data_IF_697141259198
#
_entry.id   IF_697141259198
#
_cell.length_a   1.000
_cell.length_b   1.000
_cell.length_c   1.000
_cell.angle_alpha   90.00
_cell.angle_beta   90.00
_cell.angle_gamma   90.00
#
_symmetry.space_group_name_H-M   'P 1'
#
loop_
_entity.id
_entity.type
_entity.pdbx_description
1 polymer ?
#
# COMPACT_ATOMS: atom_id res chain seq x y z
N UNK A 1 -3.49 7.35 57.68
CA UNK A 1 -3.76 8.39 57.59
C UNK A 1 -2.89 8.54 56.13
N UNK A 2 -3.54 8.66 54.85
CA UNK A 2 -3.18 8.49 52.99
C UNK A 2 -1.67 9.26 52.97
N UNK A 3 -0.92 8.35 52.88
CA UNK A 3 -0.30 9.62 51.57
C UNK A 3 -0.49 8.33 50.38
N UNK A 4 -1.42 8.58 49.57
CA UNK A 4 -1.47 8.48 48.26
C UNK A 4 -0.45 9.02 47.26
N UNK A 5 0.64 8.56 47.45
CA UNK A 5 1.59 9.18 46.13
C UNK A 5 1.08 9.78 44.87
N UNK A 6 0.28 10.40 44.77
CA UNK A 6 0.43 11.05 43.43
C UNK A 6 1.58 10.85 42.27
N UNK A 7 1.70 9.84 41.65
CA UNK A 7 3.06 9.94 40.94
C UNK A 7 2.44 10.85 39.71
N UNK A 8 3.24 11.59 39.67
CA UNK A 8 3.64 12.96 38.95
C UNK A 8 3.41 12.22 37.02
N UNK A 9 2.90 12.35 36.83
CA UNK A 9 2.94 11.48 35.51
C UNK A 9 4.25 12.13 34.62
N UNK A 10 5.29 11.66 33.88
CA UNK A 10 6.37 11.70 34.00
C UNK A 10 6.55 12.73 32.59
N UNK A 11 5.90 13.40 32.36
CA UNK A 11 5.59 14.39 31.17
C UNK A 11 4.28 15.72 31.66
N UNK A 12 5.07 16.58 30.68
CA UNK A 12 4.52 17.42 30.52
C UNK A 12 2.73 17.53 29.93
N UNK A 13 1.80 18.42 29.89
CA UNK A 13 0.89 18.52 29.01
C UNK A 13 0.72 18.53 27.54
N UNK A 14 2.03 19.11 27.39
CA UNK A 14 2.01 19.42 26.02
C UNK A 14 3.24 18.34 25.36
N UNK A 15 3.58 18.03 25.62
CA UNK A 15 4.69 16.41 25.77
C UNK A 15 3.44 14.88 25.31
N UNK A 16 2.57 15.04 26.03
CA UNK A 16 1.68 14.18 26.31
C UNK A 16 0.26 14.65 24.98
N UNK A 17 0.11 16.11 24.81
CA UNK A 17 -0.76 16.08 23.55
C UNK A 17 0.06 15.88 22.17
N UNK A 18 1.81 16.10 22.23
CA UNK A 18 2.45 15.68 21.15
C UNK A 18 2.40 14.02 20.54
N UNK A 19 2.66 13.61 22.13
CA UNK A 19 3.27 11.77 22.16
C UNK A 19 1.88 11.33 21.55
N UNK A 20 0.36 12.25 21.73
CA UNK A 20 -0.84 11.77 21.24
C UNK A 20 -0.94 11.43 19.51
N UNK A 21 -0.43 12.71 19.09
CA UNK A 21 -0.33 12.97 17.88
C UNK A 21 0.54 12.08 17.47
N UNK A 22 1.22 11.84 18.02
CA UNK A 22 2.55 11.01 17.09
C UNK A 22 2.00 9.63 17.30
N UNK A 23 1.55 9.17 17.72
CA UNK A 23 0.45 7.40 18.30
C UNK A 23 -0.16 7.62 17.49
N UNK A 24 -1.19 8.46 16.97
CA UNK A 24 -2.30 8.23 16.38
C UNK A 24 -1.35 8.47 14.92
N UNK A 25 -0.98 8.94 14.11
CA UNK A 25 0.28 8.83 12.90
C UNK A 25 0.76 7.22 13.00
N UNK A 26 1.44 7.01 14.05
CA UNK A 26 1.79 5.67 14.05
C UNK A 26 0.62 4.50 13.72
N UNK A 27 -0.34 4.33 14.51
CA UNK A 27 -1.66 3.59 14.80
C UNK A 27 -2.29 3.76 13.33
N UNK A 28 -2.66 4.96 12.80
CA UNK A 28 -3.07 5.22 11.47
C UNK A 28 -2.27 4.83 10.30
N UNK A 29 -1.12 4.59 10.43
CA UNK A 29 -0.19 4.45 8.97
C UNK A 29 -0.23 3.72 8.32
N UNK A 30 -0.96 2.33 8.85
CA UNK A 30 -1.37 1.68 7.56
C UNK A 30 -2.35 1.82 6.50
N UNK A 31 -3.31 2.93 6.58
CA UNK A 31 -4.37 3.18 6.18
C UNK A 31 -3.81 3.91 4.79
N UNK A 32 -2.68 4.32 4.90
CA UNK A 32 -1.78 5.00 3.51
C UNK A 32 -1.57 3.54 2.28
N UNK A 33 -0.66 2.34 3.26
CA UNK A 33 -1.09 1.26 2.27
C UNK A 33 -2.22 0.48 1.70
N UNK A 34 -3.22 0.60 2.78
CA UNK A 34 -4.37 -0.30 2.23
C UNK A 34 -5.07 0.76 1.22
N UNK A 35 -4.90 2.53 1.33
CA UNK A 35 -5.60 2.80 0.58
C UNK A 35 -4.37 2.63 -0.85
N UNK A 36 -3.30 2.66 -1.25
CA UNK A 36 -2.63 1.92 -2.43
C UNK A 36 -2.79 1.24 -2.98
N UNK A 37 -3.22 -0.20 -1.84
CA UNK A 37 -3.51 -1.42 -2.23
C UNK A 37 -5.04 -1.12 -2.89
N UNK A 38 -6.36 -0.42 -2.94
CA UNK A 38 -7.17 0.14 -3.17
C UNK A 38 -6.88 0.48 -4.31
N UNK A 39 -6.22 1.31 -4.82
CA UNK A 39 -5.76 1.87 -6.20
C UNK A 39 -5.09 0.98 -6.82
N UNK A 40 -4.43 0.20 -6.54
CA UNK A 40 -3.60 -1.20 -7.50
C UNK A 40 -4.58 -1.78 -8.11
N UNK A 41 -5.66 -2.01 -6.87
CA UNK A 41 -6.60 -3.32 -7.53
C UNK A 41 -7.75 -2.70 -7.98
N UNK A 42 -8.20 -1.41 -7.88
CA UNK A 42 -8.76 -0.58 -9.22
C UNK A 42 -8.57 -0.89 -10.61
N UNK A 43 -7.07 -0.34 -10.27
CA UNK A 43 -6.29 0.22 -11.69
C UNK A 43 -6.57 1.66 -11.80
N UNK A 44 -6.69 2.24 -10.58
CA UNK A 44 -6.76 3.44 -11.15
C UNK A 44 -5.88 4.55 -11.69
N UNK A 45 -4.16 4.15 -11.45
CA UNK A 45 -3.61 4.49 -12.59
C UNK A 45 -3.53 4.51 -14.08
N UNK A 46 -3.89 3.22 -14.84
CA UNK A 46 -4.25 2.67 -15.52
C UNK A 46 -5.54 3.38 -16.20
N UNK A 47 -6.64 3.74 -15.56
CA UNK A 47 -8.09 5.08 -15.77
C UNK A 47 -7.68 6.01 -15.56
N UNK A 48 -6.38 6.60 -15.00
CA UNK A 48 -6.27 8.07 -15.18
C UNK A 48 -5.07 7.93 -16.83
N UNK A 49 -4.24 6.87 -16.59
CA UNK A 49 -3.74 6.81 -17.93
C UNK A 49 -4.79 6.95 -19.44
N UNK A 50 -5.75 6.18 -19.28
CA UNK A 50 -6.82 6.06 -20.62
C UNK A 50 -7.54 7.27 -20.61
N UNK A 51 -7.66 8.07 -19.50
CA UNK A 51 -8.20 9.41 -19.83
C UNK A 51 -7.49 10.43 -20.08
N UNK A 52 -6.30 10.52 -20.75
CA UNK A 52 -5.27 11.39 -21.19
C UNK A 52 -4.62 11.82 -20.01
N UNK A 53 -4.37 11.24 -18.79
CA UNK A 53 -3.54 11.70 -17.61
C UNK A 53 -4.55 13.03 -16.57
N UNK A 54 -5.17 13.44 -16.78
CA UNK A 54 -5.50 14.52 -16.22
C UNK A 54 -7.43 13.80 -16.22
N UNK A 55 -8.13 13.83 -14.64
CA UNK A 55 -9.19 13.30 -15.04
C UNK A 55 -10.17 14.00 -13.71
N UNK A 56 -11.24 14.12 -13.54
CA UNK A 56 -12.12 14.25 -12.72
C UNK A 56 -12.70 13.15 -11.76
N UNK A 57 -12.92 13.65 -10.39
CA UNK A 57 -13.43 12.56 -9.66
C UNK A 57 -14.43 11.39 -10.38
N UNK A 58 -15.69 11.98 -10.87
CA UNK A 58 -16.63 11.50 -11.52
C UNK A 58 -16.09 10.51 -12.95
N UNK A 59 -15.22 11.47 -13.61
CA UNK A 59 -14.36 10.98 -14.96
C UNK A 59 -13.96 9.44 -14.57
N UNK A 60 -12.92 9.87 -13.30
CA UNK A 60 -12.37 8.26 -12.61
C UNK A 60 -13.00 7.17 -12.12
N UNK A 61 -14.72 7.44 -12.00
CA UNK A 61 -15.87 6.72 -11.18
C UNK A 61 -16.18 5.87 -12.20
N UNK A 62 -16.34 6.55 -13.43
CA UNK A 62 -16.42 6.30 -14.82
C UNK A 62 -15.64 5.24 -15.35
N UNK A 63 -14.74 5.56 -15.36
CA UNK A 63 -13.74 5.15 -16.06
C UNK A 63 -13.06 3.85 -15.27
N UNK A 64 -13.68 3.88 -13.95
CA UNK A 64 -13.54 2.44 -13.09
C UNK A 64 -14.70 1.49 -13.14
N UNK A 65 -15.96 2.36 -13.85
CA UNK A 65 -16.97 1.59 -14.03
C UNK A 65 -17.58 1.06 -12.26
N UNK A 66 -17.38 2.08 -11.61
CA UNK A 66 -17.99 2.31 -10.12
C UNK A 66 -19.14 3.08 -10.23
N UNK A 67 -20.28 2.60 -9.12
CA UNK A 67 -21.78 3.22 -8.92
C UNK A 67 -21.49 4.52 -8.36
N UNK A 68 -22.43 5.00 -8.29
CA UNK A 68 -21.99 6.37 -8.21
C UNK A 68 -22.47 6.32 -6.46
N UNK A 69 -23.16 5.37 -5.26
CA UNK A 69 -23.11 5.25 -4.55
C UNK A 69 -21.85 5.48 -3.92
N UNK A 70 -20.05 5.16 -4.77
CA UNK A 70 -19.49 4.51 -4.10
C UNK A 70 -18.31 6.28 -4.27
N UNK A 71 -19.04 6.85 -4.93
CA UNK A 71 -18.26 8.38 -5.01
C UNK A 71 -17.70 8.89 -3.93
N UNK A 72 -18.14 8.65 -2.27
CA UNK A 72 -17.73 9.37 -0.97
C UNK A 72 -16.55 8.82 -0.67
N UNK A 73 -16.67 7.61 -1.12
CA UNK A 73 -15.36 6.64 -0.60
C UNK A 73 -14.48 7.24 -1.54
N UNK A 74 -14.49 6.64 -2.98
CA UNK A 74 -13.55 6.79 -4.09
C UNK A 74 -12.67 8.34 -3.80
N UNK A 75 -13.29 9.16 -3.56
CA UNK A 75 -13.04 10.74 -2.75
C UNK A 75 -11.69 10.96 -1.64
N UNK A 76 -12.37 9.92 -0.51
CA UNK A 76 -11.36 10.14 0.23
C UNK A 76 -10.03 9.12 0.27
N UNK A 77 -10.61 7.85 -0.60
CA UNK A 77 -8.89 6.83 -0.86
C UNK A 77 -7.97 8.07 -1.84
N UNK A 78 -8.45 8.56 -2.84
CA UNK A 78 -7.66 9.20 -3.73
C UNK A 78 -7.14 10.55 -2.94
N UNK A 79 -7.74 11.33 -1.74
CA UNK A 79 -7.51 12.35 -1.10
C UNK A 79 -6.41 11.99 -0.05
N UNK A 80 -6.48 10.77 0.54
CA UNK A 80 -5.37 9.74 1.30
C UNK A 80 -4.12 9.59 -0.02
N UNK A 81 -4.12 9.42 -0.73
CA UNK A 81 -3.49 9.10 -1.77
C UNK A 81 -2.71 10.54 -2.31
N UNK A 82 -3.25 11.45 -2.82
CA UNK A 82 -2.87 12.97 -2.91
C UNK A 82 -1.80 13.45 -1.70
N UNK A 83 -2.81 13.35 -0.63
CA UNK A 83 -1.96 13.61 0.50
C UNK A 83 -1.31 13.07 0.96
N UNK A 84 -0.66 11.28 0.48
CA UNK A 84 0.50 10.71 0.60
C UNK A 84 1.91 10.96 -0.73
N UNK A 85 1.54 12.12 -1.37
CA UNK A 85 2.42 12.24 -2.83
C UNK A 85 2.20 11.28 -4.08
N UNK A 86 1.31 10.35 -3.61
CA UNK A 86 1.44 8.96 -5.02
C UNK A 86 0.37 9.69 -6.02
N UNK A 87 -0.26 10.60 -5.76
CA UNK A 87 -1.29 11.27 -7.17
C UNK A 87 -0.95 13.02 -6.63
N UNK A 88 -1.67 13.55 -7.75
CA UNK A 88 -1.31 14.50 -7.89
C UNK A 88 -2.80 15.44 -7.73
N UNK A 89 -3.35 16.35 -7.15
CA UNK A 89 -4.59 17.37 -7.60
C UNK A 89 -4.19 17.94 -8.81
N UNK A 90 -4.62 18.33 -9.33
CA UNK A 90 -4.69 19.70 -10.60
C UNK A 90 -5.81 20.76 -10.01
N UNK A 91 -5.39 21.99 -10.44
CA UNK A 91 -5.84 23.42 -10.40
C UNK A 91 -7.61 23.59 -10.41
N UNK A 92 -7.83 22.43 -11.53
CA UNK A 92 -9.51 22.14 -11.55
C UNK A 92 -9.99 21.43 -10.92
N UNK A 93 -9.33 20.52 -10.30
CA UNK A 93 -9.97 19.17 -9.07
C UNK A 93 -9.78 18.05 -9.80
N UNK A 94 -9.09 17.88 -10.67
CA UNK A 94 -9.14 16.76 -11.19
C UNK A 94 -7.32 16.11 -10.50
N UNK A 95 -7.52 14.49 -10.54
CA UNK A 95 -6.32 13.80 -10.65
C UNK A 95 -5.09 13.44 -11.74
N UNK A 96 -3.57 13.88 -11.19
CA UNK A 96 -3.01 13.39 -12.49
C UNK A 96 -1.74 12.82 -11.52
N UNK A 97 -0.86 12.27 -12.68
CA UNK A 97 0.10 11.63 -12.15
C UNK A 97 1.18 11.85 -10.96
N UNK A 98 2.27 11.11 -10.51
CA UNK A 98 3.50 12.01 -9.73
C UNK A 98 4.19 10.84 -10.09
N UNK A 99 5.61 11.22 -9.75
CA UNK A 99 6.85 9.91 -10.59
C UNK A 99 6.51 8.71 -9.68
N UNK A 100 5.58 8.67 -8.81
CA UNK A 100 5.00 7.46 -7.96
C UNK A 100 4.25 6.56 -8.59
N UNK A 101 3.44 7.34 -8.91
CA UNK A 101 2.09 6.67 -9.72
C UNK A 101 1.83 6.38 -11.19
N UNK A 102 3.12 6.89 -11.60
CA UNK A 102 3.51 6.36 -12.89
C UNK A 102 4.21 4.63 -12.88
N UNK A 103 5.53 4.49 -11.70
CA UNK A 103 5.45 3.08 -11.56
C UNK A 103 3.96 2.51 -11.13
N UNK A 104 3.48 2.63 -11.08
CA UNK A 104 1.76 1.73 -10.80
C UNK A 104 0.65 1.29 -11.97
N UNK A 105 1.54 2.09 -13.40
CA UNK A 105 1.00 2.16 -14.50
C UNK A 105 1.37 0.39 -14.61
N UNK A 106 0.41 0.15 -15.71
CA UNK A 106 0.53 -1.65 -15.90
C UNK A 106 1.40 -1.82 -17.32
N UNK A 107 2.21 -2.66 -17.58
CA UNK A 107 3.13 -2.34 -18.56
C UNK A 107 2.42 -2.62 -19.67
N UNK A 108 2.31 -1.66 -20.31
CA UNK A 108 1.61 -1.62 -21.64
C UNK A 108 2.96 -2.13 -22.81
N UNK A 109 2.33 -3.29 -23.71
CA UNK A 109 3.47 -4.02 -24.14
C UNK A 109 3.92 -3.33 -25.40
N UNK A 110 4.25 -2.40 -25.20
CA UNK A 110 5.05 -1.30 -26.41
C UNK A 110 6.05 -0.69 -25.86
N UNK A 111 7.38 -1.28 -26.29
CA UNK A 111 8.83 -0.55 -27.43
C UNK A 111 9.33 0.01 -26.00
N UNK A 112 8.97 0.10 -25.40
CA UNK A 112 9.68 1.28 -24.08
C UNK A 112 9.90 0.37 -22.75
N UNK A 113 10.76 -0.21 -22.28
CA UNK A 113 10.98 -0.75 -21.24
C UNK A 113 9.90 -0.64 -19.74
N UNK A 114 10.26 -1.98 -19.40
CA UNK A 114 9.17 -2.24 -18.41
C UNK A 114 9.69 -1.72 -16.89
N UNK A 115 9.02 -0.07 -16.60
CA UNK A 115 8.94 0.09 -15.28
C UNK A 115 7.95 0.28 -14.15
N UNK A 116 7.15 -0.64 -14.46
CA UNK A 116 6.17 -0.95 -13.59
C UNK A 116 6.87 -1.86 -12.17
N UNK A 117 6.13 -1.41 -11.34
CA UNK A 117 6.54 -1.59 -9.80
C UNK A 117 4.96 -2.51 -9.41
N UNK A 118 3.96 -2.32 -9.96
CA UNK A 118 2.27 -2.91 -9.69
C UNK A 118 2.81 -4.00 -9.23
N UNK A 119 3.16 -5.06 -9.46
CA UNK A 119 3.21 -6.51 -9.52
C UNK A 119 3.91 -6.31 -7.60
N UNK A 120 5.21 -5.39 -7.47
CA UNK A 120 6.04 -5.66 -6.37
C UNK A 120 5.08 -5.12 -5.52
N UNK A 121 4.09 -3.56 -5.53
CA UNK A 121 2.87 -3.56 -4.91
C UNK A 121 2.09 -4.34 -4.44
N UNK A 122 1.45 -5.57 -5.30
CA UNK A 122 0.37 -6.13 -5.38
C UNK A 122 0.89 -7.26 -4.18
N UNK A 123 2.08 -7.85 -4.01
CA UNK A 123 2.89 -9.22 -3.48
C UNK A 123 2.97 -8.47 -2.08
N UNK A 124 3.61 -7.21 -1.48
CA UNK A 124 4.34 -6.78 -0.44
C UNK A 124 3.11 -6.09 0.30
N UNK A 125 1.54 -5.39 -0.54
CA UNK A 125 0.27 -5.90 0.68
C UNK A 125 -0.70 -7.13 0.43
N UNK A 126 0.00 -7.95 -0.14
CA UNK A 126 -1.27 -9.16 -0.33
C UNK A 126 -1.23 -9.93 1.18
N UNK A 127 -1.99 -10.85 1.39
CA UNK A 127 -2.14 -11.16 2.71
C UNK A 127 -0.75 -12.20 3.11
N UNK A 128 -0.59 -12.69 1.75
CA UNK A 128 0.73 -13.85 2.23
C UNK A 128 1.98 -12.62 2.90
N UNK A 129 1.94 -11.48 2.57
CA UNK A 129 2.55 -10.48 3.31
C UNK A 129 2.23 -9.71 4.18
N UNK A 130 1.21 -9.53 4.64
CA UNK A 130 0.22 -8.28 6.04
C UNK A 130 -0.15 -9.20 6.93
N UNK A 131 -0.66 -10.44 6.43
CA UNK A 131 -0.93 -11.43 7.60
C UNK A 131 0.01 -11.87 8.50
N UNK A 132 1.09 -12.53 7.80
CA UNK A 132 2.18 -12.17 8.77
C UNK A 132 2.91 -11.68 9.78
N UNK A 133 2.82 -10.54 9.07
CA UNK A 133 3.04 -9.01 10.01
C UNK A 133 1.78 -8.62 11.64
N UNK A 134 0.55 -8.70 11.00
CA UNK A 134 -0.36 -8.34 11.91
C UNK A 134 -0.71 -9.47 13.54
N UNK A 135 -0.10 -10.77 12.46
CA UNK A 135 -0.27 -11.99 13.92
C UNK A 135 1.53 -11.88 14.54
N UNK A 136 2.39 -11.09 14.77
CA UNK A 136 3.42 -10.94 15.20
C UNK A 136 3.11 -11.62 17.08
N UNK A 137 2.03 -10.82 17.45
CA UNK A 137 1.68 -11.20 18.92
C UNK A 137 1.67 -12.71 19.32
N UNK A 138 0.19 -13.03 18.47
CA UNK A 138 0.34 -14.60 18.73
C UNK A 138 1.83 -15.54 18.23
N UNK A 139 2.27 -15.09 16.88
CA UNK A 139 3.96 -15.58 16.52
C UNK A 139 4.85 -15.89 17.86
N UNK A 140 4.79 -14.99 18.38
CA UNK A 140 5.82 -14.48 19.77
C UNK A 140 5.38 -15.90 21.16
N UNK A 141 4.36 -16.26 21.03
CA UNK A 141 3.90 -16.86 21.94
C UNK A 141 3.67 -18.43 21.23
N UNK A 142 4.15 -18.64 20.21
CA UNK A 142 4.36 -20.06 19.96
C UNK A 142 5.81 -20.81 19.02
N UNK A 143 6.10 -21.73 18.87
CA UNK A 143 7.59 -22.22 18.60
C UNK A 143 7.52 -22.48 17.26
N UNK A 144 6.88 -21.99 16.53
CA UNK A 144 6.80 -21.70 14.62
C UNK A 144 7.94 -21.39 14.21
N UNK A 145 8.55 -21.13 13.64
CA UNK A 145 10.13 -20.84 13.28
C UNK A 145 9.80 -19.51 12.82
N UNK A 146 8.77 -19.13 12.14
CA UNK A 146 8.58 -17.43 10.89
C UNK A 146 7.04 -17.58 11.31
N UNK A 147 6.73 -15.87 11.45
CA UNK A 147 5.09 -15.63 11.28
C UNK A 147 3.97 -16.70 10.13
N UNK A 148 5.62 -16.35 9.01
CA UNK A 148 4.64 -16.62 7.86
C UNK A 148 4.40 -18.66 8.24
N UNK A 149 5.25 -19.09 8.45
CA UNK A 149 5.08 -20.65 8.45
C UNK A 149 4.11 -21.44 9.57
N UNK A 150 3.65 -20.01 10.71
CA UNK A 150 2.34 -19.97 11.69
C UNK A 150 1.38 -19.83 10.92
N UNK A 151 1.03 -18.74 10.02
CA UNK A 151 -0.14 -18.81 8.87
C UNK A 151 -0.40 -19.10 8.35
N UNK A 152 0.46 -19.81 7.46
CA UNK A 152 0.29 -21.35 6.27
C UNK A 152 1.00 -22.22 6.23
N UNK A 153 1.24 -22.72 7.54
CA UNK A 153 2.04 -24.05 7.97
C UNK A 153 2.72 -24.53 7.09
N UNK A 154 3.58 -24.10 6.99
CA UNK A 154 5.22 -24.01 5.98
C UNK A 154 5.83 -22.71 5.92
N UNK A 155 7.33 -22.82 5.54
CA UNK A 155 8.04 -22.10 5.85
C UNK A 155 8.38 -21.32 4.51
N UNK A 156 8.25 -20.66 3.92
CA UNK A 156 8.05 -19.03 2.92
C UNK A 156 8.68 -20.38 1.67
N UNK A 157 9.43 -20.60 1.50
CA UNK A 157 10.07 -21.39 0.89
C UNK A 157 9.43 -22.64 0.04
N UNK A 158 9.35 -23.65 1.28
CA UNK A 158 8.64 -24.68 1.05
C UNK A 158 7.40 -23.80 0.59
N UNK A 159 6.56 -23.03 0.63
CA UNK A 159 5.39 -22.69 0.34
C UNK A 159 5.06 -22.33 -1.01
N UNK A 160 5.91 -21.58 -1.42
CA UNK A 160 6.85 -21.81 -2.81
C UNK A 160 6.98 -22.65 -3.45
N UNK A 161 7.55 -23.55 -3.28
CA UNK A 161 7.81 -24.76 -4.20
C UNK A 161 6.29 -26.05 -4.35
N UNK A 162 5.56 -25.42 -3.11
CA UNK A 162 4.48 -26.12 -2.92
C UNK A 162 3.01 -25.63 -3.71
N UNK A 163 2.96 -24.53 -4.11
CA UNK A 163 1.75 -23.45 -4.83
C UNK A 163 2.36 -22.29 -5.89
N UNK A 164 2.21 -23.59 -7.02
CA UNK A 164 2.95 -22.94 -8.42
C UNK A 164 1.67 -21.28 -8.68
N UNK A 165 0.69 -21.21 -8.15
CA UNK A 165 0.53 -19.76 -8.33
C UNK A 165 0.95 -18.78 -7.19
N UNK A 166 1.20 -18.98 -6.20
CA UNK A 166 2.04 -17.97 -5.09
C UNK A 166 4.04 -17.66 -5.54
N UNK A 167 4.39 -19.11 -6.48
CA UNK A 167 5.47 -19.11 -6.67
C UNK A 167 5.47 -18.18 -8.48
N UNK A 168 4.66 -18.26 -8.88
CA UNK A 168 4.32 -17.33 -10.00
C UNK A 168 3.77 -15.60 -9.71
N UNK A 169 3.27 -15.55 -8.50
CA UNK A 169 3.21 -14.33 -8.16
C UNK A 169 4.38 -13.55 -7.53
N UNK A 170 4.91 -14.55 -6.69
CA UNK A 170 6.28 -13.84 -6.25
C UNK A 170 7.16 -13.70 -7.09
N UNK A 171 7.69 -14.57 -7.66
CA UNK A 171 8.67 -14.69 -8.79
C UNK A 171 8.34 -13.05 -10.09
N UNK A 172 6.93 -12.60 -9.88
CA UNK A 172 6.93 -11.99 -11.11
C UNK A 172 7.02 -10.21 -10.62
N UNK A 173 6.65 -10.32 -9.13
CA UNK A 173 7.28 -8.76 -8.08
C UNK A 173 8.58 -9.15 -8.24
N UNK A 174 9.35 -10.20 -8.17
CA UNK A 174 10.69 -9.97 -8.16
C UNK A 174 11.32 -9.55 -9.70
N UNK A 175 11.07 -10.41 -9.84
CA UNK A 175 11.39 -10.16 -12.03
C UNK A 175 11.13 -8.88 -12.17
N UNK A 176 9.67 -7.88 -11.66
CA UNK A 176 9.53 -6.33 -12.08
C UNK A 176 10.69 -5.79 -11.19
N UNK A 177 10.67 -5.94 -10.03
CA UNK A 177 11.93 -4.78 -9.34
C UNK A 177 12.77 -5.08 -9.61
N UNK A 178 13.47 -6.44 -10.21
CA UNK A 178 15.06 -6.62 -10.98
C UNK A 178 14.88 -5.47 -12.08
N UNK A 179 13.94 -5.89 -13.20
CA UNK A 179 13.62 -4.96 -14.28
C UNK A 179 13.48 -3.43 -14.19
N UNK A 180 13.09 -2.91 -13.12
CA UNK A 180 13.17 -1.44 -12.57
C UNK A 180 15.02 -1.06 -12.31
N UNK A 181 15.06 -1.99 -11.58
CA UNK A 181 16.71 -1.52 -11.25
C UNK A 181 17.65 -1.54 -11.95
N UNK A 182 17.22 -2.49 -12.97
CA UNK A 182 18.40 -2.65 -13.79
C UNK A 182 18.35 -1.70 -15.22
N UNK A 183 17.29 -1.33 -15.67
CA UNK A 183 17.01 0.08 -16.43
C UNK A 183 17.52 1.45 -16.14
N UNK A 184 16.98 1.61 -14.62
CA UNK A 184 18.07 2.43 -13.98
C UNK A 184 19.47 2.20 -14.05
N UNK A 185 19.99 1.46 -14.04
CA UNK A 185 21.49 1.15 -13.87
C UNK A 185 22.21 1.11 -15.54
N UNK A 186 21.41 0.61 -16.75
CA UNK A 186 22.07 0.82 -17.95
C UNK A 186 22.28 2.56 -18.61
N UNK A 187 21.04 3.35 -17.92
CA UNK A 187 20.91 4.64 -18.32
C UNK A 187 21.26 5.63 -17.06
#
# INVERSE_FOLDING_TARGET
MEQEADAELPHTRRELLQASIDLTRHTLSYVKSMALRCAVQLGVADAIHGAGGDVSLDGLAAALSLAPSKLPCLCRVMRVLTASGVFAQADGGGYRFTPVSTLLLSDGGGGGGCRSLQQLVRIQLSPFCVSPVTNLAEWFARDDETPFAMIFGAGHWDFCGRDPGFSAFFNGAMACDSRFVMDAVIH
#
